data_IF_949416621590
#
_entry.id   IF_949416621590
#
_cell.length_a   1.000
_cell.length_b   1.000
_cell.length_c   1.000
_cell.angle_alpha   90.00
_cell.angle_beta   90.00
_cell.angle_gamma   90.00
#
_symmetry.space_group_name_H-M   'P 1'
#
loop_
_entity.id
_entity.type
_entity.pdbx_description
1 polymer ?
#
# COMPACT_ATOMS: atom_id res chain seq x y z
N UNK A 1 -61.48 -24.48 5.26
CA UNK A 1 -60.33 -25.22 4.47
C UNK A 1 -59.39 -23.64 4.89
N UNK A 2 -58.19 -23.59 5.15
CA UNK A 2 -57.68 -22.12 5.18
C UNK A 2 -55.71 -22.83 4.38
N UNK A 3 -55.69 -22.10 3.36
CA UNK A 3 -54.27 -22.38 2.89
C UNK A 3 -53.57 -22.22 3.66
N UNK A 4 -52.22 -22.51 3.84
CA UNK A 4 -51.15 -22.17 5.08
C UNK A 4 -50.02 -21.45 3.67
N UNK A 5 -49.90 -20.54 3.53
CA UNK A 5 -48.35 -19.92 3.04
C UNK A 5 -47.02 -20.06 3.57
N UNK A 6 -46.59 -21.15 2.65
CA UNK A 6 -45.00 -20.57 3.12
C UNK A 6 -44.42 -19.68 2.99
N UNK A 7 -44.11 -19.12 3.59
CA UNK A 7 -42.97 -17.89 3.62
C UNK A 7 -41.84 -18.29 3.51
N UNK A 8 -40.58 -18.88 2.26
CA UNK A 8 -39.69 -19.05 2.09
C UNK A 8 -38.87 -17.37 2.81
N UNK A 9 -37.86 -17.97 3.41
CA UNK A 9 -37.09 -16.93 3.85
C UNK A 9 -35.87 -16.65 2.64
N UNK A 10 -35.55 -16.07 1.72
CA UNK A 10 -34.64 -15.60 0.93
C UNK A 10 -33.09 -15.25 2.02
N UNK A 11 -32.52 -16.25 1.86
CA UNK A 11 -31.01 -15.85 2.27
C UNK A 11 -30.42 -15.22 1.72
N UNK A 12 -30.57 -14.14 1.50
CA UNK A 12 -29.45 -13.14 1.31
C UNK A 12 -27.96 -13.33 1.67
N UNK A 13 -27.23 -14.17 0.75
CA UNK A 13 -25.56 -14.16 0.90
C UNK A 13 -24.96 -13.22 0.45
N UNK A 14 -24.89 -12.32 1.55
CA UNK A 14 -23.77 -11.34 1.09
C UNK A 14 -22.69 -11.85 0.77
N UNK A 15 -22.05 -11.84 -0.33
CA UNK A 15 -20.51 -11.72 -0.61
C UNK A 15 -19.84 -11.03 -0.75
N UNK A 16 -18.95 -10.95 0.57
CA UNK A 16 -17.71 -10.26 0.74
C UNK A 16 -16.91 -10.37 -0.25
N UNK A 17 -16.63 -9.23 -1.12
CA UNK A 17 -15.24 -9.54 -1.66
C UNK A 17 -14.80 -8.65 -0.88
N UNK A 18 -13.53 -9.86 -0.63
CA UNK A 18 -11.97 -9.15 -0.32
C UNK A 18 -11.70 -8.25 -1.61
N UNK A 19 -11.77 -7.41 -1.03
CA UNK A 19 -10.82 -6.35 -2.53
C UNK A 19 -9.51 -6.10 -1.25
N UNK A 20 -8.94 -6.79 -2.48
CA UNK A 20 -7.51 -6.70 -2.75
C UNK A 20 -6.92 -5.69 -2.44
N UNK A 21 -6.41 -4.71 -1.60
CA UNK A 21 -5.73 -3.24 -1.25
C UNK A 21 -4.67 -3.36 -2.12
N UNK A 22 -4.59 -2.84 -3.61
CA UNK A 22 -3.64 -2.71 -4.15
C UNK A 22 -2.98 -1.64 -3.43
N UNK A 23 -1.75 -1.62 -2.97
CA UNK A 23 -0.88 -0.27 -2.32
C UNK A 23 -0.37 0.58 -3.37
N UNK A 24 -0.81 1.93 -3.56
CA UNK A 24 -0.52 2.60 -4.52
C UNK A 24 0.99 2.91 -4.02
N UNK A 25 1.92 2.63 -5.38
CA UNK A 25 2.91 2.77 -6.03
C UNK A 25 3.51 4.46 -5.28
N UNK A 26 4.44 4.24 -5.01
CA UNK A 26 5.40 5.74 -4.70
C UNK A 26 5.05 6.81 -5.57
N UNK A 27 5.46 6.14 -7.01
CA UNK A 27 5.09 7.80 -8.17
C UNK A 27 3.80 8.16 -7.80
N UNK A 28 3.22 6.84 -7.74
CA UNK A 28 0.92 7.82 -7.97
C UNK A 28 1.19 8.53 -6.88
N UNK A 29 1.68 7.97 -5.39
CA UNK A 29 1.51 8.94 -4.75
C UNK A 29 2.46 10.01 -4.29
N UNK A 30 3.16 10.55 -5.43
CA UNK A 30 4.00 11.62 -5.23
C UNK A 30 3.16 12.03 -6.27
N UNK A 31 2.58 11.92 -7.81
CA UNK A 31 1.95 12.34 -8.13
C UNK A 31 0.58 12.94 -7.80
N UNK A 32 -0.17 12.22 -7.13
CA UNK A 32 -1.35 12.44 -6.22
C UNK A 32 -1.26 13.71 -5.11
N UNK A 33 0.15 13.77 -4.51
CA UNK A 33 0.05 15.04 -3.48
C UNK A 33 0.74 15.89 -4.90
N UNK A 34 1.54 15.90 -5.83
CA UNK A 34 1.64 16.89 -6.90
C UNK A 34 0.07 17.58 -7.18
N UNK A 35 -0.80 17.13 -7.53
CA UNK A 35 -1.91 17.37 -8.28
C UNK A 35 -2.40 17.85 -7.55
N UNK A 36 -2.67 17.03 -6.26
CA UNK A 36 -3.89 18.15 -5.37
C UNK A 36 -3.01 18.65 -4.37
N UNK A 37 -1.73 18.94 -3.84
CA UNK A 37 -1.44 20.02 -2.67
C UNK A 37 -0.59 20.21 -3.43
N UNK A 38 -0.23 20.65 -4.76
CA UNK A 38 1.15 21.86 -5.08
C UNK A 38 1.07 22.93 -4.98
N UNK A 39 -0.19 23.42 -4.92
CA UNK A 39 -0.61 25.18 -4.76
C UNK A 39 -0.54 25.11 -2.60
N UNK A 40 -0.82 24.19 -1.84
CA UNK A 40 -0.86 24.13 -0.78
C UNK A 40 0.58 24.24 -0.51
N UNK A 41 1.31 23.62 -0.73
CA UNK A 41 2.92 23.05 -0.77
C UNK A 41 3.53 24.44 -1.26
N UNK A 42 3.06 24.83 -2.14
CA UNK A 42 4.22 26.24 -2.69
C UNK A 42 3.71 27.45 -1.35
N UNK A 43 2.53 27.35 -1.51
CA UNK A 43 2.10 28.99 -0.43
C UNK A 43 2.47 28.25 1.30
N UNK A 44 2.76 27.03 1.34
CA UNK A 44 2.78 26.61 3.26
C UNK A 44 3.75 25.83 3.64
N UNK A 45 4.27 25.50 2.80
CA UNK A 45 5.59 24.62 2.48
C UNK A 45 6.84 24.89 1.58
N UNK A 46 7.18 25.68 1.15
CA UNK A 46 8.16 26.15 0.63
C UNK A 46 9.60 26.06 1.11
N UNK A 47 10.29 24.94 0.52
CA UNK A 47 11.06 24.49 1.11
C UNK A 47 11.98 23.26 1.47
N UNK A 48 10.46 22.63 2.09
CA UNK A 48 10.15 21.21 2.73
C UNK A 48 11.08 20.60 1.52
N UNK A 49 11.76 19.56 1.92
CA UNK A 49 12.17 18.24 0.82
C UNK A 49 10.78 17.48 0.87
N UNK A 50 10.65 16.64 -0.15
CA UNK A 50 9.57 16.03 -0.62
C UNK A 50 10.45 14.53 0.12
N UNK A 51 10.21 14.52 1.60
CA UNK A 51 10.87 13.85 2.46
C UNK A 51 9.47 13.39 2.83
N UNK A 52 8.83 12.67 3.35
CA UNK A 52 7.57 12.04 3.81
C UNK A 52 7.15 12.64 4.97
N UNK A 53 7.92 12.37 5.57
CA UNK A 53 7.28 13.04 7.04
C UNK A 53 7.75 14.22 7.02
N UNK A 54 8.47 15.15 6.53
CA UNK A 54 8.83 16.55 6.99
C UNK A 54 7.77 17.12 5.93
N UNK A 55 7.25 16.69 5.07
CA UNK A 55 6.21 17.31 4.58
C UNK A 55 4.76 17.16 4.86
N UNK A 56 4.33 16.09 5.53
CA UNK A 56 3.70 15.42 6.13
C UNK A 56 3.29 16.74 7.59
N UNK A 57 4.00 16.65 8.13
CA UNK A 57 4.60 17.64 9.32
C UNK A 57 4.30 19.14 9.03
N UNK A 58 4.59 19.88 8.00
CA UNK A 58 4.56 21.06 7.64
C UNK A 58 2.86 20.75 7.17
N UNK A 59 2.38 20.05 6.30
CA UNK A 59 0.86 20.07 5.63
C UNK A 59 -0.16 20.08 7.57
N UNK A 60 0.15 19.53 7.98
CA UNK A 60 -0.51 19.24 9.26
C UNK A 60 -0.14 20.49 10.19
N UNK A 61 0.92 20.84 10.08
CA UNK A 61 0.79 22.19 11.09
C UNK A 61 0.29 23.87 10.78
N UNK A 62 -0.15 23.44 8.89
CA UNK A 62 -0.80 24.48 8.20
C UNK A 62 -2.30 23.52 7.78
N UNK A 63 -2.53 22.63 8.92
CA UNK A 63 -4.31 22.57 8.25
C UNK A 63 -5.39 23.21 8.13
N UNK A 64 -5.02 24.66 8.97
CA UNK A 64 -6.18 25.31 8.98
C UNK A 64 -6.51 26.02 7.22
N UNK A 65 -5.24 26.04 6.68
CA UNK A 65 -5.00 27.05 5.54
C UNK A 65 -4.85 26.17 4.33
N UNK A 66 -4.57 24.72 4.58
CA UNK A 66 -4.29 23.97 3.70
C UNK A 66 -6.27 23.47 3.07
N UNK A 67 -5.97 23.19 1.61
CA UNK A 67 -7.37 22.70 0.88
C UNK A 67 -7.94 21.66 1.98
N UNK A 68 -9.12 21.81 1.61
CA UNK A 68 -9.33 20.06 2.06
C UNK A 68 -9.65 18.99 1.04
N UNK A 69 -9.41 19.50 -0.18
CA UNK A 69 -9.25 18.15 -1.27
C UNK A 69 -7.40 17.89 -0.70
N UNK A 70 -6.03 18.76 -0.19
CA UNK A 70 -4.93 18.50 -0.23
C UNK A 70 -4.79 17.32 0.82
N UNK A 71 -5.38 17.97 2.34
CA UNK A 71 -5.41 17.13 3.24
C UNK A 71 -5.82 15.93 2.92
N UNK A 72 -7.04 15.54 2.06
CA UNK A 72 -7.66 14.21 1.89
C UNK A 72 -6.94 13.43 1.28
N UNK A 73 -6.01 14.03 0.26
CA UNK A 73 -5.40 13.35 -0.53
C UNK A 73 -4.07 12.58 0.22
N UNK A 74 -3.18 13.65 0.37
CA UNK A 74 -2.34 13.73 1.50
C UNK A 74 -2.08 12.41 2.50
N UNK A 75 -3.51 12.55 3.42
CA UNK A 75 -3.89 11.44 4.31
C UNK A 75 -3.44 9.99 3.53
N UNK A 76 -4.27 10.33 2.70
CA UNK A 76 -4.25 8.76 1.85
C UNK A 76 -2.49 8.48 1.13
N UNK A 77 -1.85 9.24 0.23
CA UNK A 77 -0.45 9.28 0.17
C UNK A 77 0.11 8.73 1.36
N UNK A 78 0.29 9.59 2.51
CA UNK A 78 0.98 8.88 3.82
C UNK A 78 1.18 7.94 3.88
N UNK A 79 -0.35 7.89 4.01
CA UNK A 79 -0.71 5.91 4.33
C UNK A 79 -0.40 5.32 3.71
N UNK A 80 -0.52 5.36 2.40
CA UNK A 80 0.24 4.40 1.01
C UNK A 80 1.42 3.89 1.59
N UNK A 81 2.15 5.10 1.67
CA UNK A 81 4.31 5.32 1.70
C UNK A 81 4.15 4.34 3.27
N UNK A 82 3.67 4.77 4.37
CA UNK A 82 3.47 3.96 5.74
C UNK A 82 3.41 2.56 5.73
N UNK A 83 2.27 2.17 4.97
CA UNK A 83 2.15 0.61 4.05
C UNK A 83 2.54 0.29 3.64
N UNK A 84 3.77 0.71 2.60
CA UNK A 84 4.76 0.17 1.77
C UNK A 84 6.11 0.02 2.49
N UNK A 85 6.22 1.04 3.36
CA UNK A 85 7.41 0.82 4.07
C UNK A 85 7.41 -0.56 4.74
N UNK A 86 6.08 -0.08 5.92
CA UNK A 86 6.19 -1.17 6.81
C UNK A 86 5.84 -2.78 5.60
N UNK A 87 5.10 -2.93 4.62
CA UNK A 87 5.36 -4.35 3.69
C UNK A 87 6.98 -4.41 3.13
N UNK A 88 8.13 -3.54 2.98
CA UNK A 88 9.24 -3.77 2.84
C UNK A 88 10.18 -4.94 3.72
N UNK A 89 9.99 -3.97 5.09
CA UNK A 89 10.48 -4.75 6.59
C UNK A 89 10.14 -6.36 6.48
N UNK A 90 9.47 -6.82 5.77
CA UNK A 90 8.85 -8.19 5.86
C UNK A 90 9.09 -8.99 5.15
N UNK A 91 9.35 -8.15 3.69
CA UNK A 91 9.85 -8.78 2.13
C UNK A 91 11.01 -10.46 2.85
N UNK A 92 11.84 -9.71 3.05
CA UNK A 92 13.14 -10.72 3.69
C UNK A 92 12.62 -11.63 4.46
N UNK A 93 11.97 -11.67 5.55
CA UNK A 93 11.34 -12.78 6.67
C UNK A 93 10.57 -13.49 5.51
N UNK A 94 9.61 -13.26 5.21
CA UNK A 94 8.51 -13.73 3.70
C UNK A 94 9.41 -14.58 2.65
N UNK A 95 10.35 -14.29 1.94
CA UNK A 95 10.80 -15.11 1.26
C UNK A 95 12.50 -15.41 1.71
N UNK A 96 12.81 -15.32 3.10
CA UNK A 96 13.92 -16.21 3.53
C UNK A 96 14.33 -17.77 2.91
N UNK A 97 13.16 -18.38 2.72
CA UNK A 97 13.22 -19.92 2.14
C UNK A 97 13.43 -19.65 0.50
N UNK A 98 13.22 -19.15 0.05
CA UNK A 98 13.37 -18.92 -1.51
C UNK A 98 14.67 -18.24 -1.58
N UNK A 99 15.30 -17.40 -0.87
CA UNK A 99 16.40 -16.78 -1.19
C UNK A 99 17.62 -17.98 -1.00
N UNK A 100 17.19 -18.66 -0.23
CA UNK A 100 17.96 -19.73 0.43
C UNK A 100 18.23 -20.83 -0.75
N UNK A 101 17.29 -21.34 -1.54
CA UNK A 101 16.68 -22.13 -2.19
C UNK A 101 16.92 -21.85 -3.24
N UNK A 102 16.72 -20.87 -3.54
CA UNK A 102 17.18 -20.28 -5.43
C UNK A 102 17.78 -19.66 -5.67
N UNK A 103 18.78 -18.94 -4.77
CA UNK A 103 19.66 -17.57 -5.22
C UNK A 103 21.21 -18.11 -4.40
N UNK A 104 20.91 -19.74 -3.62
CA UNK A 104 22.00 -19.98 -2.69
C UNK A 104 22.66 -18.67 -1.70
N UNK A 105 21.79 -18.07 -1.38
CA UNK A 105 21.93 -17.31 0.19
C UNK A 105 22.01 -18.51 1.33
N UNK A 106 22.12 -17.17 2.23
CA UNK A 106 22.17 -17.32 3.67
C UNK A 106 20.60 -17.51 4.38
N UNK A 107 19.87 -17.12 3.47
CA UNK A 107 18.39 -16.75 3.93
C UNK A 107 18.30 -15.46 4.52
N UNK A 108 19.62 -15.11 5.11
CA UNK A 108 19.16 -13.84 6.36
C UNK A 108 19.28 -12.25 5.31
N UNK A 109 20.03 -12.45 4.23
CA UNK A 109 20.04 -11.34 3.32
C UNK A 109 19.23 -12.00 1.97
N UNK A 110 18.32 -10.89 2.21
CA UNK A 110 17.82 -10.80 0.57
C UNK A 110 18.22 -10.57 -0.36
N UNK A 111 17.98 -11.56 -1.73
CA UNK A 111 18.72 -11.76 -3.08
C UNK A 111 17.10 -11.22 -4.10
N UNK A 112 17.08 -10.07 -3.78
CA UNK A 112 15.66 -9.77 -3.78
C UNK A 112 16.05 -9.43 -5.63
N UNK A 113 16.72 -9.38 -6.36
CA UNK A 113 16.99 -9.31 -7.63
C UNK A 113 16.99 -10.76 -8.48
N UNK A 114 17.62 -11.86 -7.57
CA UNK A 114 17.70 -13.16 -8.36
C UNK A 114 15.89 -13.92 -7.32
N UNK A 115 15.07 -13.54 -6.96
CA UNK A 115 13.97 -13.86 -6.68
C UNK A 115 12.86 -13.20 -7.29
N UNK A 116 13.32 -11.85 -8.11
CA UNK A 116 13.00 -10.89 -8.61
C UNK A 116 12.63 -11.84 -10.14
N UNK A 117 13.88 -12.32 -10.43
CA UNK A 117 14.18 -12.32 -11.91
C UNK A 117 13.90 -14.58 -11.68
N UNK A 118 13.13 -14.95 -10.79
CA UNK A 118 12.74 -16.71 -10.95
C UNK A 118 11.75 -16.78 -10.78
N UNK A 119 11.52 -17.01 -12.31
CA UNK A 119 9.53 -17.29 -12.79
C UNK A 119 9.53 -18.20 -12.22
N UNK A 120 9.47 -19.04 -11.24
CA UNK A 120 8.69 -20.28 -10.65
C UNK A 120 9.46 -20.80 -9.44
N UNK A 121 9.51 -21.08 -8.42
CA UNK A 121 9.31 -21.79 -6.94
C UNK A 121 9.38 -20.80 -6.03
N UNK A 122 8.80 -19.10 -6.14
CA UNK A 122 8.93 -18.36 -4.95
C UNK A 122 7.10 -18.43 -4.95
N UNK A 123 7.07 -18.79 -3.32
CA UNK A 123 5.65 -19.14 -2.71
C UNK A 123 4.80 -18.06 -2.73
N UNK A 124 3.46 -18.40 -2.75
CA UNK A 124 2.58 -17.25 -2.80
C UNK A 124 2.73 -15.69 -1.67
N UNK A 125 3.18 -16.75 -0.45
CA UNK A 125 3.45 -15.79 0.26
C UNK A 125 4.61 -14.45 0.14
N UNK A 126 5.76 -15.25 -0.59
CA UNK A 126 6.93 -14.14 -0.97
C UNK A 126 6.37 -13.42 -1.67
N UNK A 127 5.33 -14.01 -2.83
CA UNK A 127 5.18 -13.39 -4.21
C UNK A 127 4.16 -12.25 -3.46
N UNK A 128 3.51 -12.10 -2.59
CA UNK A 128 2.29 -11.61 -2.03
C UNK A 128 3.08 -10.57 -1.41
N UNK A 129 4.37 -11.03 -0.19
CA UNK A 129 5.13 -9.55 0.52
C UNK A 129 5.42 -8.75 -0.47
N UNK A 130 6.21 -9.06 -2.01
CA UNK A 130 6.76 -8.59 -2.82
C UNK A 130 6.00 -7.48 -3.65
N UNK A 131 4.84 -7.97 -4.07
CA UNK A 131 3.94 -7.71 -4.25
C UNK A 131 3.56 -5.84 -3.51
N UNK A 132 2.90 -5.98 -2.27
CA UNK A 132 2.36 -5.26 -1.23
C UNK A 132 3.80 -3.96 -0.48
N UNK A 133 5.12 -4.80 -0.68
CA UNK A 133 6.19 -3.60 -1.01
C UNK A 133 6.64 -2.85 -2.04
N UNK A 134 6.22 -3.32 -3.30
CA UNK A 134 5.98 -2.35 -4.41
C UNK A 134 7.04 -2.58 -5.31
N UNK A 135 7.73 -3.91 -5.34
CA UNK A 135 9.02 -4.50 -6.03
C UNK A 135 7.81 -4.78 -7.26
N UNK A 136 6.82 -5.13 -7.49
CA UNK A 136 6.30 -5.75 -8.62
C UNK A 136 5.25 -4.95 -9.09
#
# INVERSE_FOLDING_TARGET
>A
MKPVRWILPIFLMFASTAQAQTTIRFEESAALLAASCGKDIDANCRGVNFDSTRLKDCLTRNHDTVSAQCRTDAGRAFDAIQKRVAARGKVTKACERESAKLCGGDGKTLALDCILAAPKGVSANCTKAINEAGYR
#
